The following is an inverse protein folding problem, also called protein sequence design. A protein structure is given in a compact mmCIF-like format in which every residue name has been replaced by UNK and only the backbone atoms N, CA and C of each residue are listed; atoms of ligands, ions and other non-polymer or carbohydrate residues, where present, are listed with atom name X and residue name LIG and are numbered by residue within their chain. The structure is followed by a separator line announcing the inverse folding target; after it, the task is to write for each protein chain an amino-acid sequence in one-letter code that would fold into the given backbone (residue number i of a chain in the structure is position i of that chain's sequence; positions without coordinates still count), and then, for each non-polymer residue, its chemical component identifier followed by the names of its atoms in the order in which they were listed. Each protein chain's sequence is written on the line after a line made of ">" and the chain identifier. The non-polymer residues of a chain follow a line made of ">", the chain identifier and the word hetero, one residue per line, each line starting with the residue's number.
data_IF_742527393458
#
_entry.id   IF_742527393458
#
_cell.length_a   1.000
_cell.length_b   1.000
_cell.length_c   1.000
_cell.angle_alpha   90.00
_cell.angle_beta   90.00
_cell.angle_gamma   90.00
#
_symmetry.space_group_name_H-M   'P 1'
#
loop_
_entity.id
_entity.type
_entity.pdbx_description
1 polymer ?
#
# COMPACT_ATOMS: atom_id res chain seq x y z
N UNK A 1 -17.46 19.22 -1.46
CA UNK A 1 -16.29 18.97 -0.78
C UNK A 1 -16.26 17.72 -0.29
N UNK A 2 -16.00 16.78 -1.36
CA UNK A 2 -15.66 15.38 -0.55
C UNK A 2 -15.34 14.86 -1.72
N UNK A 3 -14.51 15.07 -2.82
CA UNK A 3 -14.13 14.49 -4.24
C UNK A 3 -13.13 13.37 -3.88
N UNK A 4 -13.57 12.30 -2.97
CA UNK A 4 -12.51 11.33 -2.99
C UNK A 4 -13.40 10.06 -2.28
N UNK A 5 -13.39 8.59 -3.06
CA UNK A 5 -13.90 7.80 -2.81
C UNK A 5 -12.86 6.81 -1.85
N UNK A 6 -12.88 6.55 -0.09
CA UNK A 6 -12.53 5.74 0.65
C UNK A 6 -12.41 4.24 0.13
N UNK A 7 -11.18 3.97 0.06
CA UNK A 7 -11.46 1.85 -0.74
C UNK A 7 -10.63 1.56 0.95
N UNK A 8 -9.65 1.78 1.81
CA UNK A 8 -9.84 1.15 2.85
C UNK A 8 -8.65 2.08 3.98
N UNK A 9 -8.69 1.68 4.57
CA UNK A 9 -7.98 2.69 5.97
C UNK A 9 -7.40 1.47 6.79
N UNK A 10 -6.51 2.03 7.60
CA UNK A 10 -5.65 1.27 8.87
C UNK A 10 -5.01 2.42 9.61
N UNK A 11 -4.50 1.99 11.18
CA UNK A 11 -4.38 3.28 11.39
C UNK A 11 -2.93 3.88 11.36
N UNK A 12 -2.44 3.24 10.14
CA UNK A 12 -0.98 3.75 9.61
C UNK A 12 -1.13 4.59 8.03
N UNK A 13 -2.54 4.35 7.59
CA UNK A 13 -2.43 5.37 6.31
C UNK A 13 -4.08 5.05 5.55
N UNK A 14 -4.57 5.47 4.77
CA UNK A 14 -5.75 5.74 3.76
C UNK A 14 -5.78 5.74 2.25
N UNK A 15 -5.96 4.63 1.76
CA UNK A 15 -6.37 4.22 0.37
C UNK A 15 -7.33 4.82 -0.23
N UNK A 16 -7.94 5.60 -1.01
CA UNK A 16 -9.10 6.24 -1.27
C UNK A 16 -8.43 6.52 -3.05
N UNK A 17 -9.69 6.94 -4.15
CA UNK A 17 -9.75 7.07 -5.49
C UNK A 17 -10.51 8.44 -5.25
N UNK A 18 -9.89 9.26 -6.59
CA UNK A 18 -10.30 10.15 -6.72
C UNK A 18 -11.61 10.44 -7.20
N UNK A 19 -12.92 11.40 -7.17
CA UNK A 19 -13.98 11.84 -7.79
C UNK A 19 -13.43 13.07 -8.17
N UNK A 20 -14.01 12.71 -9.89
CA UNK A 20 -13.93 14.27 -10.90
C UNK A 20 -15.35 14.32 -11.45
N UNK A 21 -15.97 15.15 -11.30
CA UNK A 21 -17.20 15.27 -12.35
C UNK A 21 -17.96 14.35 -11.74
N UNK A 22 -18.55 13.90 -10.84
CA UNK A 22 -19.15 12.26 -10.44
C UNK A 22 -19.10 11.32 -10.87
N UNK A 23 -17.50 11.12 -11.44
CA UNK A 23 -16.93 10.02 -12.31
C UNK A 23 -15.72 9.02 -11.42
N UNK A 24 -15.46 8.36 -10.63
CA UNK A 24 -14.66 7.74 -10.18
C UNK A 24 -13.19 7.31 -10.68
N UNK A 25 -12.35 7.98 -10.71
CA UNK A 25 -11.02 7.81 -11.51
C UNK A 25 -10.50 6.41 -10.89
N UNK A 26 -10.68 5.23 -11.71
CA UNK A 26 -10.93 3.91 -11.15
C UNK A 26 -9.08 3.59 -11.91
N UNK A 27 -8.77 4.49 -12.71
CA UNK A 27 -7.54 4.50 -13.03
C UNK A 27 -6.13 4.19 -12.09
N UNK A 28 -6.61 5.08 -11.31
CA UNK A 28 -5.01 5.54 -10.11
C UNK A 28 -5.77 5.64 -9.12
N UNK A 29 -5.35 4.29 -7.73
CA UNK A 29 -4.96 4.68 -6.52
C UNK A 29 -4.31 5.65 -5.62
N UNK A 30 -4.92 6.81 -4.41
CA UNK A 30 -4.18 7.11 -3.58
C UNK A 30 -3.92 6.59 -2.59
N UNK A 31 -2.59 6.50 -2.35
CA UNK A 31 -2.32 5.77 -1.06
C UNK A 31 -1.91 7.16 -0.12
N UNK A 32 -2.34 7.26 0.97
CA UNK A 32 -1.68 8.51 1.99
C UNK A 32 -1.34 7.62 3.27
N UNK A 33 0.43 7.42 3.75
CA UNK A 33 0.60 7.04 5.34
C UNK A 33 1.40 8.16 5.26
N UNK A 34 1.45 8.01 7.29
CA UNK A 34 2.14 9.36 7.29
C UNK A 34 2.16 10.82 7.04
N UNK A 35 2.62 11.54 6.03
CA UNK A 35 3.03 12.38 5.65
C UNK A 35 3.36 12.25 3.85
N UNK A 36 3.34 11.42 3.53
CA UNK A 36 3.33 10.97 2.05
C UNK A 36 2.12 10.59 1.33
N UNK A 37 2.33 10.80 -0.18
CA UNK A 37 0.74 10.63 -0.73
C UNK A 37 1.38 9.80 -1.89
N UNK A 38 1.27 8.50 -2.24
CA UNK A 38 1.62 7.69 -3.23
C UNK A 38 0.65 7.53 -4.46
N UNK A 39 0.78 7.95 -5.60
CA UNK A 39 0.02 8.08 -6.57
C UNK A 39 -0.47 6.97 -7.49
N UNK A 40 -0.90 5.59 -7.36
CA UNK A 40 -0.11 4.24 -8.19
C UNK A 40 -1.02 3.82 -8.81
N UNK A 41 -1.10 3.22 -9.68
CA UNK A 41 -1.74 2.32 -10.70
C UNK A 41 -2.22 1.03 -9.36
N UNK A 42 -2.79 -0.51 -10.44
CA UNK A 42 -3.39 -1.64 -9.28
C UNK A 42 -2.05 -2.34 -9.85
N UNK A 43 -1.60 -2.04 -10.85
CA UNK A 43 0.21 -3.05 -11.40
C UNK A 43 0.88 -2.24 -10.11
N UNK A 44 1.33 -1.05 -10.40
CA UNK A 44 2.60 -0.28 -9.53
C UNK A 44 1.85 -1.05 -7.82
N UNK A 45 0.79 -0.94 -7.24
CA UNK A 45 0.28 -1.57 -6.04
C UNK A 45 0.48 -3.24 -6.03
N UNK A 46 0.42 -4.13 -6.88
CA UNK A 46 1.05 -5.24 -6.99
C UNK A 46 2.41 -5.29 -6.48
N UNK A 47 2.87 -4.43 -7.73
CA UNK A 47 4.54 -4.29 -7.32
C UNK A 47 5.21 -3.95 -6.50
N UNK A 48 4.14 -2.36 -5.51
CA UNK A 48 4.87 -2.60 -4.62
C UNK A 48 4.79 -3.50 -3.24
N UNK A 49 3.05 -3.99 -3.28
CA UNK A 49 3.48 -5.57 -2.45
C UNK A 49 4.73 -6.73 -2.68
N UNK A 50 5.03 -7.01 -3.69
CA UNK A 50 6.09 -7.68 -4.07
C UNK A 50 7.35 -6.90 -3.57
N UNK A 51 7.49 -5.69 -3.62
CA UNK A 51 8.53 -5.56 -3.01
C UNK A 51 8.78 -4.66 -1.45
N UNK A 52 7.86 -4.84 -0.62
CA UNK A 52 7.70 -4.94 0.27
C UNK A 52 8.06 -5.98 1.38
N UNK A 53 7.36 -7.49 0.58
CA UNK A 53 7.84 -9.00 0.63
C UNK A 53 9.32 -9.23 0.90
N UNK A 54 10.00 -8.69 -0.41
CA UNK A 54 11.60 -9.33 -0.88
C UNK A 54 11.93 -8.25 0.55
N UNK A 55 11.41 -7.16 0.81
CA UNK A 55 12.49 -6.21 1.73
C UNK A 55 12.55 -7.14 3.05
N UNK A 56 11.00 -7.71 3.07
CA UNK A 56 10.65 -8.33 4.86
C UNK A 56 11.85 -9.09 4.86
N UNK A 57 11.80 -10.26 3.56
CA UNK A 57 12.64 -11.47 3.55
C UNK A 57 14.30 -11.14 3.56
N UNK A 58 14.49 -10.44 2.88
CA UNK A 58 16.05 -9.57 3.08
C UNK A 58 15.84 -9.69 4.11
N UNK A 59 15.63 -8.75 5.04
CA UNK A 59 15.98 -8.22 6.40
C UNK A 59 15.42 -9.17 7.72
N UNK A 60 14.98 -10.51 7.25
CA UNK A 60 14.27 -11.71 8.07
C UNK A 60 15.54 -12.11 8.58
N UNK A 61 17.09 -12.45 7.86
CA UNK A 61 17.84 -12.89 8.11
C UNK A 61 18.43 -12.19 9.50
N UNK A 62 18.48 -13.37 10.62
CA UNK A 62 18.87 -13.20 11.76
C UNK A 62 17.97 -13.60 12.78
N UNK A 63 17.67 -15.44 13.22
CA UNK A 63 17.72 -16.05 14.12
C UNK A 63 17.89 -14.81 15.26
N UNK A 64 19.21 -14.67 15.67
CA UNK A 64 19.74 -14.33 16.78
C UNK A 64 20.25 -13.26 17.24
N UNK A 65 19.83 -12.51 16.74
CA UNK A 65 19.89 -10.82 16.65
C UNK A 65 19.17 -10.51 17.57
N UNK A 66 19.36 -10.35 18.98
CA UNK A 66 18.80 -9.61 20.65
C UNK A 66 18.05 -8.52 19.74
N UNK A 67 18.54 -7.72 18.94
CA UNK A 67 18.51 -6.06 18.11
C UNK A 67 17.59 -5.64 17.75
N UNK A 68 16.73 -6.90 16.96
CA UNK A 68 15.86 -7.07 15.47
C UNK A 68 14.48 -6.21 15.79
N UNK A 69 14.05 -6.14 17.79
CA UNK A 69 12.80 -5.35 17.62
C UNK A 69 12.71 -3.74 17.76
N UNK A 70 13.67 -3.31 17.73
CA UNK A 70 13.38 -1.76 18.30
C UNK A 70 14.23 -0.93 17.32
N UNK A 71 15.48 -1.49 16.36
CA UNK A 71 16.60 0.06 15.88
C UNK A 71 17.01 -0.01 14.62
N UNK A 72 16.68 -0.77 13.64
CA UNK A 72 16.76 0.02 12.49
C UNK A 72 15.81 -0.04 11.31
N UNK A 73 16.06 1.76 11.15
CA UNK A 73 15.32 1.89 9.62
C UNK A 73 15.81 1.69 8.68
N UNK A 74 14.91 0.77 7.87
CA UNK A 74 15.89 0.47 6.33
C UNK A 74 14.83 1.08 4.97
N UNK A 75 15.98 1.31 3.97
CA UNK A 75 15.41 1.54 3.27
C UNK A 75 13.84 0.96 2.64
N UNK A 76 13.40 0.88 2.05
CA UNK A 76 11.86 0.44 1.22
C UNK A 76 11.99 0.80 0.41
N UNK A 77 12.37 0.01 -1.45
CA UNK A 77 12.13 0.61 -2.39
C UNK A 77 10.57 0.32 -2.71
N UNK A 78 10.17 1.92 -3.06
CA UNK A 78 8.91 1.70 -3.84
C UNK A 78 8.60 1.78 -5.16
N UNK A 79 7.63 1.58 -5.99
CA UNK A 79 7.66 1.34 -7.72
C UNK A 79 7.69 2.67 -8.00
N UNK A 80 8.27 3.57 -7.38
CA UNK A 80 8.63 4.71 -8.15
C UNK A 80 10.49 5.50 -7.66
N UNK A 81 11.25 4.74 -8.63
CA UNK A 81 12.80 4.81 -8.67
C UNK A 81 12.86 5.76 -8.17
N UNK A 82 12.68 7.09 -7.74
CA UNK A 82 13.16 7.92 -7.47
C UNK A 82 13.01 8.27 -5.87
N UNK A 83 11.89 7.58 -5.24
CA UNK A 83 11.91 7.57 -3.79
C UNK A 83 11.92 6.14 -3.25
N UNK A 84 12.49 6.39 -2.25
CA UNK A 84 13.01 5.61 -0.75
C UNK A 84 12.13 5.68 0.44
N UNK A 85 11.71 4.80 0.86
CA UNK A 85 11.08 5.43 2.62
C UNK A 85 11.82 4.57 3.56
N UNK A 86 12.17 5.52 4.70
CA UNK A 86 12.95 4.82 5.09
C UNK A 86 11.95 4.33 6.08
N UNK A 87 11.66 2.87 6.35
CA UNK A 87 10.76 2.53 7.95
C UNK A 87 11.23 1.59 8.34
N UNK A 88 10.38 1.25 9.54
CA UNK A 88 11.24 0.27 10.80
C UNK A 88 10.12 -1.03 10.38
N UNK A 89 10.53 -2.10 10.87
CA UNK A 89 9.96 -3.62 10.82
C UNK A 89 8.25 -3.23 11.06
N UNK A 90 7.98 -2.81 12.41
CA UNK A 90 6.08 -2.46 12.16
C UNK A 90 6.06 -1.53 11.58
N UNK A 91 6.35 -0.33 10.76
CA UNK A 91 5.82 0.49 9.87
C UNK A 91 5.91 0.05 8.54
N UNK A 92 6.74 -1.37 7.98
CA UNK A 92 6.78 -1.96 7.00
C UNK A 92 5.11 -2.52 6.94
N UNK A 93 5.26 -3.94 8.03
CA UNK A 93 4.12 -4.84 8.67
C UNK A 93 2.80 -3.85 7.95
N UNK A 94 2.48 -2.56 8.80
CA UNK A 94 1.11 -1.50 8.71
C UNK A 94 0.79 -0.85 7.39
N UNK A 95 2.41 -0.75 6.89
CA UNK A 95 2.15 -0.59 5.03
C UNK A 95 1.81 -1.77 4.63
N UNK A 96 2.19 -2.98 4.23
CA UNK A 96 1.74 -4.06 3.91
C UNK A 96 0.48 -4.45 4.14
N UNK A 97 0.15 -3.80 5.44
CA UNK A 97 -1.59 -4.60 5.34
C UNK A 97 -2.48 -3.48 5.14
N UNK A 98 -2.01 -1.72 4.92
CA UNK A 98 -2.68 -0.95 3.78
C UNK A 98 -2.75 -1.36 2.71
N UNK A 99 -1.44 -1.65 1.93
CA UNK A 99 -1.48 -2.33 0.62
C UNK A 99 -2.77 -3.20 0.01
N UNK A 100 -2.10 -4.23 0.93
CA UNK A 100 -3.06 -5.59 0.91
C UNK A 100 -4.38 -5.23 0.80
N UNK A 101 -5.10 -4.90 2.22
CA UNK A 101 -5.90 -4.44 2.56
C UNK A 101 -7.06 -3.53 1.20
N UNK A 102 -6.07 -2.41 0.69
CA UNK A 102 -6.54 -2.13 -0.22
C UNK A 102 -6.57 -2.88 -1.81
N UNK A 103 -5.68 -3.80 -2.63
CA UNK A 103 -5.92 -4.61 -3.31
C UNK A 103 -7.17 -5.55 -3.08
N UNK A 104 -7.53 -6.10 -1.69
CA UNK A 104 -8.25 -6.92 -1.59
C UNK A 104 -9.33 -6.41 -1.89
N UNK A 105 -10.06 -5.27 -1.46
CA UNK A 105 -11.22 -3.96 -1.43
C UNK A 105 -11.24 -3.81 -3.26
N UNK A 106 -10.46 -3.51 -4.05
CA UNK A 106 -10.53 -3.96 -5.47
C UNK A 106 -10.67 -4.96 -5.86
N UNK A 107 -10.19 -6.23 -5.80
CA UNK A 107 -10.63 -7.54 -5.99
C UNK A 107 -12.25 -7.78 -5.78
N UNK A 108 -12.10 -7.46 -4.15
CA UNK A 108 -13.87 -7.47 -4.31
C UNK A 108 -14.69 -6.46 -5.08
N UNK A 109 -14.67 -5.39 -4.98
CA UNK A 109 -15.35 -4.38 -6.03
C UNK A 109 -15.85 -4.88 -7.56
N UNK A 110 -14.36 -5.69 -7.64
CA UNK A 110 -14.58 -6.51 -9.21
C UNK A 110 -15.32 -7.32 -9.17
N UNK A 111 -15.36 -8.72 -8.14
CA UNK A 111 -16.07 -9.67 -8.08
C UNK A 111 -17.77 -9.13 -7.88
N UNK A 112 -18.21 -8.11 -6.74
CA UNK A 112 -19.14 -8.12 -6.99
C UNK A 112 -19.92 -7.27 -8.08
N UNK A 113 -18.94 -6.22 -8.45
CA UNK A 113 -19.77 -5.05 -9.80
C UNK A 113 -19.65 -5.37 -11.01
N UNK A 114 -18.15 -6.50 -11.30
CA UNK A 114 -17.81 -7.07 -12.37
C UNK A 114 -17.83 -8.58 -12.94
N UNK A 115 -18.05 -9.36 -11.78
CA UNK A 115 -18.36 -10.62 -12.52
C UNK A 115 -19.53 -11.48 -12.11
N UNK A 116 -20.62 -10.49 -11.53
CA UNK A 116 -22.05 -11.15 -11.42
C UNK A 116 -22.74 -10.92 -12.45
N UNK A 117 -22.93 -9.68 -13.69
CA UNK A 117 -23.45 -9.24 -14.74
C UNK A 117 -24.22 -9.82 -15.66
N UNK A 118 -23.40 -10.95 -16.06
CA UNK A 118 -24.12 -11.70 -17.44
C UNK A 118 -25.14 -12.77 -17.30
#
# INVERSE_FOLDING_TARGET
>A
MKDIEQIYHNNFGVAFYWKKENKTILDKVQLVFRETGFYLSVAELNQFCDLIDDSLIENTCCESCQLKNSCHKFLLKTPLPQVDLAVSMKEIKSIKDLVEGTLFRLDLDEYVYGAGLN
#
